data_IF_001912989543
#
_entry.id   IF_001912989543
#
_cell.length_a   1.000
_cell.length_b   1.000
_cell.length_c   1.000
_cell.angle_alpha   90.00
_cell.angle_beta   90.00
_cell.angle_gamma   90.00
#
_symmetry.space_group_name_H-M   'P 1'
#
loop_
_entity.id
_entity.type
_entity.pdbx_description
1 polymer ?
#
# COMPACT_ATOMS: atom_id res chain seq x y z
N UNK A 1 -15.25 4.34 -8.00
CA UNK A 1 -14.65 4.96 -8.91
C UNK A 1 -13.23 4.94 -9.48
N UNK A 2 -13.17 4.66 -10.19
CA UNK A 2 -11.23 4.27 -10.72
C UNK A 2 -10.29 5.00 -10.48
N UNK A 3 -9.41 4.97 -10.44
CA UNK A 3 -8.73 6.29 -9.40
C UNK A 3 -8.12 6.39 -11.36
N UNK A 4 -7.98 7.39 -12.04
CA UNK A 4 -7.62 7.94 -12.85
C UNK A 4 -6.17 8.58 -12.77
N UNK A 5 -5.04 8.04 -13.23
CA UNK A 5 -3.79 8.67 -12.30
C UNK A 5 -3.76 9.34 -13.53
N UNK A 6 -3.28 10.63 -12.94
CA UNK A 6 -2.96 12.10 -13.19
C UNK A 6 -1.66 11.75 -14.47
N UNK A 7 -1.11 11.15 -14.45
CA UNK A 7 0.20 10.34 -15.25
C UNK A 7 -0.27 10.46 -16.23
N UNK A 8 -0.99 9.92 -16.94
CA UNK A 8 -2.24 9.64 -18.12
C UNK A 8 -2.53 11.23 -18.98
N UNK A 9 -2.69 12.22 -18.04
CA UNK A 9 -2.55 13.05 -18.43
C UNK A 9 -1.47 13.30 -19.96
N UNK A 10 -1.85 14.45 -21.05
CA UNK A 10 -1.02 14.36 -22.38
C UNK A 10 -0.35 15.76 -21.84
N UNK A 11 -0.66 16.33 -20.94
CA UNK A 11 0.33 17.26 -20.62
C UNK A 11 1.22 17.18 -19.90
N UNK A 12 1.71 16.07 -18.90
CA UNK A 12 2.36 15.70 -18.63
C UNK A 12 3.42 15.03 -19.89
N UNK A 13 2.98 14.39 -20.62
CA UNK A 13 3.61 13.49 -21.46
C UNK A 13 4.46 14.39 -22.78
N UNK A 14 4.15 15.67 -22.57
CA UNK A 14 4.36 16.72 -23.26
C UNK A 14 6.01 17.47 -22.76
N UNK A 15 6.52 16.94 -21.62
CA UNK A 15 7.60 17.30 -20.90
C UNK A 15 8.32 16.27 -20.65
N UNK A 16 8.38 15.34 -21.06
CA UNK A 16 9.36 14.16 -20.85
C UNK A 16 10.16 13.74 -21.68
N UNK A 17 10.24 14.61 -22.91
CA UNK A 17 11.20 14.37 -23.63
C UNK A 17 12.50 14.98 -23.42
N UNK A 18 13.08 16.13 -22.96
CA UNK A 18 13.58 17.23 -23.55
C UNK A 18 15.18 17.03 -22.44
N UNK A 19 15.33 16.00 -21.69
CA UNK A 19 16.35 16.32 -21.08
C UNK A 19 17.19 14.77 -20.83
N UNK A 20 18.57 14.42 -21.88
CA UNK A 20 18.99 12.82 -21.72
C UNK A 20 19.84 13.03 -20.43
N UNK A 21 19.97 14.25 -19.43
CA UNK A 21 20.85 13.97 -18.65
C UNK A 21 20.14 13.91 -16.88
N UNK A 22 18.75 13.24 -17.37
CA UNK A 22 17.98 13.73 -16.36
C UNK A 22 17.16 12.24 -16.52
N UNK A 23 17.52 11.60 -15.13
CA UNK A 23 16.77 10.02 -15.19
C UNK A 23 15.33 10.06 -15.31
N UNK A 24 14.37 9.78 -15.97
CA UNK A 24 13.49 9.97 -16.06
C UNK A 24 12.77 8.57 -15.30
N UNK A 25 12.44 8.45 -14.10
CA UNK A 25 11.64 7.41 -13.58
C UNK A 25 10.00 7.31 -13.21
N UNK A 26 9.51 8.06 -14.40
CA UNK A 26 7.88 8.00 -14.39
C UNK A 26 6.91 7.10 -14.83
N UNK A 27 8.01 6.28 -15.51
CA UNK A 27 7.08 4.81 -15.86
C UNK A 27 7.70 3.76 -14.93
N UNK A 28 8.39 4.15 -14.13
CA UNK A 28 8.70 3.30 -12.81
C UNK A 28 7.31 3.88 -11.72
N UNK A 29 6.88 5.00 -11.65
CA UNK A 29 6.56 5.41 -10.74
C UNK A 29 4.51 5.31 -11.14
N UNK A 30 4.55 5.34 -12.78
CA UNK A 30 3.32 4.72 -12.98
C UNK A 30 2.74 3.40 -12.97
N UNK A 31 3.95 2.40 -13.37
CA UNK A 31 4.09 0.96 -12.86
C UNK A 31 3.44 0.55 -11.29
N UNK A 32 3.94 1.23 -10.40
CA UNK A 32 3.93 1.80 -8.80
C UNK A 32 2.29 1.52 -8.60
N UNK A 33 1.75 3.03 -9.51
CA UNK A 33 0.13 3.57 -9.17
C UNK A 33 -0.82 2.74 -9.46
N UNK A 34 -0.45 2.05 -11.39
CA UNK A 34 -1.40 0.93 -11.77
C UNK A 34 -1.62 -0.64 -11.12
N UNK A 35 0.07 -1.27 -10.84
CA UNK A 35 0.24 -2.13 -10.37
C UNK A 35 0.58 -2.48 -9.56
N UNK A 36 1.05 -1.80 -8.36
CA UNK A 36 1.27 -1.97 -7.00
C UNK A 36 0.68 -1.25 -6.09
N UNK A 37 0.18 -0.31 -6.35
CA UNK A 37 -0.73 0.27 -4.94
C UNK A 37 -1.36 -0.23 -4.40
N UNK A 38 -1.53 -0.82 -3.05
CA UNK A 38 -2.94 -1.53 -2.75
C UNK A 38 -3.82 -0.51 -2.42
N UNK A 39 -5.25 -0.77 -2.84
CA UNK A 39 -6.31 0.40 -2.28
C UNK A 39 -6.36 0.33 -0.95
N UNK A 40 -6.59 1.25 0.29
CA UNK A 40 -7.14 1.44 1.31
C UNK A 40 -8.68 0.52 1.07
N UNK A 41 -8.47 -0.40 2.13
CA UNK A 41 -9.57 -1.14 2.49
C UNK A 41 -10.40 0.20 3.64
N UNK A 42 -11.95 0.45 2.59
CA UNK A 42 -12.95 0.90 3.27
C UNK A 42 -13.68 0.27 4.28
N UNK A 43 -12.78 0.23 5.41
CA UNK A 43 -13.00 -0.30 6.74
C UNK A 43 -12.69 1.40 7.91
N UNK A 44 -14.12 1.56 8.54
CA UNK A 44 -13.71 2.91 9.50
C UNK A 44 -12.56 2.13 10.58
N UNK A 45 -12.25 1.44 11.22
CA UNK A 45 -11.00 1.43 11.60
C UNK A 45 -9.78 0.84 10.94
N UNK A 46 -9.50 1.25 10.37
CA UNK A 46 -8.48 0.76 8.88
C UNK A 46 -7.04 1.18 9.62
N UNK A 47 -7.49 2.73 10.30
CA UNK A 47 -5.91 3.48 10.52
C UNK A 47 -5.63 2.93 11.91
N UNK A 48 -6.28 1.85 12.30
CA UNK A 48 -5.93 0.84 14.02
C UNK A 48 -4.80 -0.03 13.19
N UNK A 49 -5.72 -0.84 12.57
CA UNK A 49 -5.26 -2.17 11.99
C UNK A 49 -4.01 -2.01 11.29
N UNK A 50 -3.84 -1.00 10.17
CA UNK A 50 -2.69 -0.39 9.33
C UNK A 50 -1.38 0.16 9.76
N UNK A 51 -1.34 0.88 11.28
CA UNK A 51 -0.52 1.43 11.61
C UNK A 51 -0.01 0.91 12.66
N UNK A 52 -1.00 0.62 13.81
CA UNK A 52 -1.04 0.09 15.21
C UNK A 52 -0.70 -1.81 15.03
N UNK A 53 -1.72 -2.68 14.35
CA UNK A 53 -1.72 -4.00 14.87
C UNK A 53 -0.84 -4.46 13.98
N UNK A 54 -1.33 -4.49 12.76
CA UNK A 54 -0.58 -5.26 11.56
C UNK A 54 1.37 -5.24 11.31
N UNK A 55 1.57 -3.39 11.68
CA UNK A 55 3.03 -3.31 11.38
C UNK A 55 3.91 -4.03 12.96
N UNK A 56 2.83 -4.07 13.92
CA UNK A 56 3.77 -4.80 15.49
C UNK A 56 3.72 -6.74 15.00
N UNK A 57 3.01 -6.47 14.67
CA UNK A 57 2.69 -8.45 14.34
C UNK A 57 3.91 -8.95 13.28
N UNK A 58 4.12 -8.29 11.97
CA UNK A 58 4.78 -8.35 11.12
C UNK A 58 6.66 -8.05 12.04
N UNK A 59 6.90 -7.07 12.53
CA UNK A 59 7.97 -6.69 13.51
C UNK A 59 8.16 -7.92 14.36
N UNK A 60 7.57 -8.41 15.01
CA UNK A 60 7.59 -10.10 16.33
C UNK A 60 7.94 -10.99 14.63
N UNK A 61 7.28 -11.05 13.47
CA UNK A 61 7.82 -11.80 12.65
C UNK A 61 9.55 -11.95 11.74
N UNK A 62 9.25 -10.77 11.76
CA UNK A 62 10.78 -10.38 10.85
C UNK A 62 12.11 -10.40 12.13
N UNK A 63 11.65 -10.38 13.69
CA UNK A 63 12.57 -10.50 14.64
C UNK A 63 13.01 -11.78 15.30
N UNK A 64 11.91 -12.95 14.75
CA UNK A 64 11.76 -14.24 15.17
C UNK A 64 11.14 -14.56 16.05
N UNK A 65 10.54 -13.79 16.71
CA UNK A 65 9.92 -13.65 18.00
C UNK A 65 8.54 -14.29 18.08
N UNK A 66 8.12 -14.33 16.82
CA UNK A 66 6.81 -15.18 16.18
C UNK A 66 6.86 -16.09 15.12
N UNK A 67 6.55 -17.12 14.21
CA UNK A 67 6.19 -17.92 13.31
C UNK A 67 5.02 -17.34 12.44
N UNK A 68 5.16 -17.34 11.51
CA UNK A 68 4.32 -16.96 10.36
C UNK A 68 2.52 -17.24 10.79
N UNK A 69 2.39 -18.32 11.04
CA UNK A 69 1.36 -18.83 11.05
C UNK A 69 0.81 -18.21 12.19
N UNK A 70 1.14 -17.96 13.31
CA UNK A 70 0.85 -17.68 14.48
C UNK A 70 1.00 -15.68 13.95
N UNK A 71 1.44 -15.07 13.29
CA UNK A 71 1.40 -13.78 12.64
C UNK A 71 0.01 -13.73 11.92
N UNK A 72 -0.14 -14.50 11.19
CA UNK A 72 -1.32 -14.60 10.48
C UNK A 72 -2.56 -14.80 11.45
N UNK A 73 -2.67 -15.25 12.01
CA UNK A 73 -4.10 -15.66 13.15
C UNK A 73 -4.35 -14.35 13.72
N UNK A 74 -3.08 -13.52 14.54
CA UNK A 74 -2.74 -12.50 15.23
C UNK A 74 -3.69 -10.89 14.60
N UNK A 75 -3.28 -10.96 13.28
CA UNK A 75 -3.17 -10.20 12.29
C UNK A 75 -5.00 -10.22 11.87
N UNK A 76 -5.40 -11.61 11.39
CA UNK A 76 -7.14 -12.29 11.26
C UNK A 76 -7.92 -11.58 12.46
N UNK A 77 -7.01 -12.06 13.64
CA UNK A 77 -8.02 -11.69 14.90
C UNK A 77 -8.63 -9.84 14.97
N UNK A 78 -7.37 -9.34 14.57
CA UNK A 78 -7.34 -8.55 14.56
C UNK A 78 -8.78 -7.36 13.54
N UNK A 79 -8.22 -7.88 12.28
CA UNK A 79 -9.04 -7.74 11.04
C UNK A 79 -10.68 -7.51 11.62
N UNK A 80 -10.63 -8.96 12.40
CA UNK A 80 -12.12 -9.64 12.86
C UNK A 80 -12.70 -8.41 13.73
N UNK A 81 -12.23 -8.41 14.66
CA UNK A 81 -12.50 -7.07 15.51
C UNK A 81 -12.78 -6.14 14.74
N UNK A 82 -12.02 -5.26 14.44
CA UNK A 82 -12.55 -4.14 13.52
C UNK A 82 -13.35 -4.23 12.54
N UNK A 83 -13.97 -5.21 12.16
CA UNK A 83 -15.30 -5.32 11.32
C UNK A 83 -16.52 -5.36 12.05
N UNK A 84 -16.48 -6.24 13.46
CA UNK A 84 -17.61 -6.34 14.48
C UNK A 84 -17.74 -4.78 15.50
N UNK A 85 -16.88 -4.27 15.32
CA UNK A 85 -17.36 -3.07 16.17
C UNK A 85 -17.78 -1.70 15.19
N UNK A 86 -18.70 -2.11 14.04
CA UNK A 86 -19.55 -1.62 13.28
C UNK A 86 -21.13 -1.72 13.39
#
# INVERSE_FOLDING_TARGET
SVRRSTYSDPRLQLGFGANPQVTNYFDVTLDAIENRMGTEPHLPNWIDLGFDCFPVELGKLMTDQQNIKTTLHHMAEAAARATEAL
#
